data_IF_918198719534
#
_entry.id   IF_918198719534
#
_cell.length_a   1.000
_cell.length_b   1.000
_cell.length_c   1.000
_cell.angle_alpha   90.00
_cell.angle_beta   90.00
_cell.angle_gamma   90.00
#
_symmetry.space_group_name_H-M   'P 1'
#
loop_
_entity.id
_entity.type
_entity.pdbx_description
1 polymer ?
#
# COMPACT_ATOMS: atom_id res chain seq x y z
N UNK A 1 -26.48 5.28 5.83
CA UNK A 1 -25.48 5.83 6.15
C UNK A 1 -24.90 7.00 5.95
N UNK A 2 -24.57 8.32 6.23
CA UNK A 2 -24.00 9.17 5.58
C UNK A 2 -22.48 9.61 6.01
N UNK A 3 -21.73 8.52 7.01
CA UNK A 3 -20.85 9.03 6.97
C UNK A 3 -19.07 8.74 6.19
N UNK A 4 -19.28 9.70 5.75
CA UNK A 4 -17.71 10.02 4.86
C UNK A 4 -16.72 9.72 5.11
N UNK A 5 -16.31 9.72 6.59
CA UNK A 5 -15.02 8.71 6.96
C UNK A 5 -15.26 7.45 6.95
N UNK A 6 -15.90 6.43 7.29
CA UNK A 6 -16.38 5.43 7.36
C UNK A 6 -16.30 4.70 6.11
N UNK A 7 -16.88 5.63 5.22
CA UNK A 7 -17.36 5.27 3.84
C UNK A 7 -15.80 5.63 2.95
N UNK A 8 -14.58 6.23 3.47
CA UNK A 8 -13.64 6.05 3.11
C UNK A 8 -12.59 5.46 3.61
N UNK A 9 -12.78 5.14 5.04
CA UNK A 9 -12.03 3.50 5.16
C UNK A 9 -12.62 2.55 4.70
N UNK A 10 -13.69 2.60 4.39
CA UNK A 10 -14.04 1.21 4.01
C UNK A 10 -13.79 0.77 2.23
N UNK A 11 -13.72 2.30 1.57
CA UNK A 11 -13.39 2.17 -0.02
C UNK A 11 -12.08 1.83 0.02
N UNK A 12 -11.26 2.83 1.01
CA UNK A 12 -9.77 2.57 0.52
C UNK A 12 -9.41 1.05 1.09
N UNK A 13 -10.31 0.13 1.98
CA UNK A 13 -9.39 -1.21 2.11
C UNK A 13 -10.31 -1.98 1.35
N UNK A 14 -11.10 -2.03 0.37
CA UNK A 14 -11.55 -2.74 -0.94
C UNK A 14 -10.87 -2.17 -1.63
N UNK A 15 -10.45 -1.13 -2.36
CA UNK A 15 -9.37 -0.56 -2.91
C UNK A 15 -7.70 -1.51 -2.47
N UNK A 16 -7.69 -1.35 -1.65
CA UNK A 16 -6.16 -1.83 -1.20
C UNK A 16 -6.18 -3.57 -1.48
N UNK A 17 -7.55 -4.19 -1.12
CA UNK A 17 -7.49 -5.74 -1.12
C UNK A 17 -7.48 -5.85 -3.27
N UNK A 18 -8.34 -5.38 -3.74
CA UNK A 18 -8.67 -5.48 -5.09
C UNK A 18 -7.37 -5.42 -5.58
N UNK A 19 -6.63 -4.30 -5.33
CA UNK A 19 -5.30 -4.31 -6.20
C UNK A 19 -4.50 -5.82 -5.68
N UNK A 20 -4.37 -6.10 -4.17
CA UNK A 20 -3.39 -7.24 -3.94
C UNK A 20 -3.89 -8.64 -4.59
N UNK A 21 -5.38 -8.51 -4.67
CA UNK A 21 -6.00 -10.18 -5.67
C UNK A 21 -5.63 -9.66 -6.80
N UNK A 22 -5.13 -8.62 -7.59
CA UNK A 22 -5.29 -8.38 -9.31
C UNK A 22 -3.66 -8.71 -9.21
N UNK A 23 -2.95 -8.48 -8.33
CA UNK A 23 -1.12 -8.67 -8.45
C UNK A 23 -1.17 -10.51 -8.20
N UNK A 24 -2.09 -10.92 -6.90
CA UNK A 24 -1.74 -11.92 -6.66
C UNK A 24 -2.49 -13.45 -7.83
N UNK A 25 -3.23 -12.73 -8.81
CA UNK A 25 -3.96 -13.78 -9.27
C UNK A 25 -3.86 -13.29 -11.10
N UNK A 26 -2.93 -12.55 -11.42
CA UNK A 26 -3.07 -11.82 -12.74
C UNK A 26 -4.14 -11.03 -12.99
N UNK A 27 -4.63 -10.57 -12.59
CA UNK A 27 -5.83 -9.91 -12.78
C UNK A 27 -5.80 -8.29 -13.16
N UNK A 28 -6.26 -7.89 -13.78
CA UNK A 28 -6.49 -5.81 -14.27
C UNK A 28 -7.61 -5.05 -13.36
N UNK A 29 -7.21 -4.08 -13.29
CA UNK A 29 -8.46 -3.19 -13.19
C UNK A 29 -10.04 -3.79 -14.02
N UNK A 30 -9.74 -3.97 -15.02
CA UNK A 30 -11.16 -4.60 -16.05
C UNK A 30 -11.73 -5.86 -15.66
N UNK A 31 -10.89 -6.91 -14.38
CA UNK A 31 -12.13 -8.24 -14.01
C UNK A 31 -12.74 -7.82 -12.74
N UNK A 32 -12.52 -6.64 -12.22
CA UNK A 32 -13.42 -5.94 -11.18
C UNK A 32 -15.25 -5.60 -11.60
N UNK A 33 -16.14 -6.21 -11.12
CA UNK A 33 -17.30 -5.59 -11.22
C UNK A 33 -18.30 -5.35 -10.08
N UNK A 34 -19.12 -4.81 -10.03
CA UNK A 34 -19.89 -4.79 -9.07
C UNK A 34 -20.86 -5.53 -9.12
N UNK A 35 -21.70 -5.76 -8.07
CA UNK A 35 -22.79 -6.84 -8.48
C UNK A 35 -23.86 -7.23 -8.82
N UNK A 36 -24.21 -5.54 -9.06
CA UNK A 36 -25.18 -5.09 -9.91
C UNK A 36 -24.79 -5.16 -11.37
N UNK A 37 -23.72 -4.93 -12.01
CA UNK A 37 -22.57 -5.62 -13.17
C UNK A 37 -22.64 -6.94 -13.09
N UNK A 38 -22.17 -7.98 -12.34
CA UNK A 38 -22.72 -9.38 -12.33
C UNK A 38 -23.64 -9.74 -12.73
N UNK A 39 -25.46 -9.03 -11.97
CA UNK A 39 -26.52 -9.52 -12.68
C UNK A 39 -26.88 -8.91 -14.18
N UNK A 40 -25.83 -7.98 -14.83
CA UNK A 40 -26.45 -7.47 -15.97
C UNK A 40 -25.46 -8.63 -17.26
N UNK A 41 -24.21 -9.48 -16.19
CA UNK A 41 -23.96 -9.89 -17.03
C UNK A 41 -24.25 -11.67 -16.69
N UNK A 42 -25.74 -12.06 -16.01
CA UNK A 42 -25.73 -13.19 -15.74
C UNK A 42 -25.03 -14.39 -14.85
N UNK A 43 -23.81 -13.60 -13.89
CA UNK A 43 -23.45 -14.30 -13.26
C UNK A 43 -23.48 -14.23 -11.66
N UNK A 44 -24.24 -13.26 -11.82
CA UNK A 44 -24.80 -13.37 -9.89
C UNK A 44 -26.17 -12.58 -10.03
N UNK A 45 -26.29 -12.80 -8.58
CA UNK A 45 -27.94 -12.25 -8.12
C UNK A 45 -28.29 -10.59 -8.30
N UNK A 46 -30.07 -10.78 -8.39
CA UNK A 46 -30.13 -9.19 -8.54
C UNK A 46 -30.30 -8.50 -7.58
N UNK A 47 -29.11 -8.56 -6.97
CA UNK A 47 -28.53 -7.09 -6.19
C UNK A 47 -27.89 -5.82 -6.75
N UNK A 48 -28.20 -4.39 -6.36
CA UNK A 48 -27.88 -3.30 -6.88
C UNK A 48 -26.72 -3.03 -6.42
N UNK A 49 -25.88 -3.32 -5.35
CA UNK A 49 -24.86 -2.90 -5.09
C UNK A 49 -23.15 -2.95 -5.91
N UNK A 50 -22.35 -2.05 -5.54
CA UNK A 50 -22.23 -1.20 -4.78
C UNK A 50 -22.82 0.23 -4.63
N UNK A 51 -23.82 0.07 -6.65
CA UNK A 51 -23.95 1.65 -7.05
C UNK A 51 -24.65 2.63 -5.98
N UNK A 52 -25.58 1.97 -5.77
CA UNK A 52 -26.46 2.71 -4.23
C UNK A 52 -25.94 3.09 -3.32
N UNK A 53 -24.61 2.70 -2.82
CA UNK A 53 -23.66 3.59 -1.70
C UNK A 53 -22.87 4.28 -2.33
N UNK A 54 -22.50 3.61 -3.19
CA UNK A 54 -20.85 4.30 -4.33
C UNK A 54 -21.62 5.79 -4.99
N UNK A 55 -23.34 6.19 -5.49
CA UNK A 55 -23.61 6.97 -5.61
C UNK A 55 -23.95 8.16 -4.46
N UNK A 56 -23.84 7.96 -3.44
CA UNK A 56 -23.80 8.82 -2.17
C UNK A 56 -22.61 9.77 -1.91
N UNK A 57 -21.89 9.14 -2.45
CA UNK A 57 -20.14 9.69 -2.34
C UNK A 57 -19.36 10.15 -3.81
N UNK A 58 -20.22 10.35 -4.19
CA UNK A 58 -19.82 10.74 -5.74
C UNK A 58 -18.97 9.71 -6.07
N UNK A 59 -18.79 8.73 -6.28
CA UNK A 59 -18.13 7.22 -6.91
C UNK A 59 -19.11 6.70 -7.55
N UNK A 60 -18.37 5.42 -8.24
CA UNK A 60 -18.88 4.90 -9.26
C UNK A 60 -17.65 3.52 -9.54
N UNK A 61 -18.39 2.62 -10.42
CA UNK A 61 -17.25 1.31 -10.60
C UNK A 61 -16.22 1.68 -11.32
N UNK A 62 -16.53 2.89 -12.30
CA UNK A 62 -15.66 3.22 -13.31
C UNK A 62 -14.26 3.90 -12.48
N UNK A 63 -14.93 4.84 -11.48
CA UNK A 63 -13.66 5.18 -10.53
C UNK A 63 -13.17 4.70 -10.03
N UNK A 64 -13.44 3.90 -9.20
CA UNK A 64 -12.81 2.16 -8.42
C UNK A 64 -12.05 1.82 -9.06
N UNK A 65 -12.60 1.33 -10.44
CA UNK A 65 -11.68 0.43 -11.91
C UNK A 65 -10.40 1.75 -11.91
N UNK A 66 -10.74 2.73 -12.04
CA UNK A 66 -9.78 3.65 -11.88
C UNK A 66 -8.92 3.96 -11.12
N UNK A 67 -9.18 4.19 -9.89
CA UNK A 67 -8.25 4.13 -8.53
C UNK A 67 -7.55 2.69 -8.32
N UNK A 68 -7.81 1.77 -8.67
CA UNK A 68 -7.17 -0.26 -8.68
C UNK A 68 -6.38 0.47 -9.82
N UNK A 69 -6.60 0.57 -10.86
CA UNK A 69 -5.70 1.19 -12.25
C UNK A 69 -4.52 1.81 -11.47
N UNK A 70 -4.46 2.91 -10.92
CA UNK A 70 -3.78 3.40 -10.24
C UNK A 70 -3.10 2.74 -9.15
N UNK A 71 -3.45 2.07 -8.32
CA UNK A 71 -2.80 1.50 -7.40
C UNK A 71 -1.83 -0.08 -8.11
N UNK A 72 -2.35 -0.22 -8.86
CA UNK A 72 -1.49 -1.34 -10.15
C UNK A 72 -0.15 -0.44 -10.24
N UNK A 73 -0.21 0.44 -11.20
CA UNK A 73 0.38 1.21 -11.59
C UNK A 73 1.50 1.50 -10.60
N UNK A 74 0.96 2.16 -9.49
CA UNK A 74 1.60 2.63 -8.11
C UNK A 74 3.17 1.78 -7.57
N UNK A 75 2.74 0.21 -7.95
CA UNK A 75 3.15 -0.97 -7.13
C UNK A 75 4.53 -1.64 -8.28
N UNK A 76 4.27 -0.85 -9.81
CA UNK A 76 4.71 -1.21 -10.57
C UNK A 76 6.48 -0.31 -10.97
N UNK A 77 6.45 0.60 -10.22
CA UNK A 77 7.52 1.92 -9.74
C UNK A 77 7.98 1.09 -8.61
N UNK A 78 9.26 0.89 -7.76
CA UNK A 78 9.48 0.67 -7.02
C UNK A 78 9.62 2.17 -6.18
N UNK A 79 8.58 2.69 -5.58
CA UNK A 79 8.54 3.54 -5.35
C UNK A 79 8.82 4.46 -4.46
N UNK A 80 10.10 5.29 -5.11
CA UNK A 80 10.69 6.19 -3.73
C UNK A 80 9.94 6.55 -2.79
N UNK A 81 9.45 6.06 -1.73
CA UNK A 81 8.73 7.23 -0.51
C UNK A 81 9.11 8.48 -0.18
N UNK A 82 8.23 8.99 -1.07
CA UNK A 82 8.59 10.65 -1.02
C UNK A 82 7.32 10.74 0.57
N UNK A 83 8.01 11.07 2.20
CA UNK A 83 7.46 11.50 3.00
C UNK A 83 6.47 12.36 2.82
N UNK A 84 5.01 12.41 3.14
CA UNK A 84 4.42 13.81 3.46
C UNK A 84 4.47 13.80 4.67
N UNK A 85 4.82 13.90 5.65
CA UNK A 85 5.66 14.22 6.70
C UNK A 85 6.89 14.56 7.29
N UNK A 86 7.44 15.12 7.93
CA UNK A 86 8.71 14.93 8.33
C UNK A 86 8.25 13.89 9.61
N UNK A 87 9.08 12.63 8.88
CA UNK A 87 9.20 11.16 9.85
C UNK A 87 10.05 11.94 11.13
N UNK A 88 9.96 11.65 12.48
CA UNK A 88 11.27 11.71 13.50
C UNK A 88 11.21 10.47 13.56
N UNK A 89 12.79 9.96 13.43
CA UNK A 89 13.24 9.21 13.22
C UNK A 89 14.34 9.43 15.19
N UNK A 90 14.12 8.14 15.17
CA UNK A 90 14.96 7.75 16.71
C UNK A 90 16.20 6.73 16.08
N UNK A 91 17.23 7.14 16.17
CA UNK A 91 18.29 6.13 16.18
C UNK A 91 18.81 5.35 17.62
N UNK A 92 18.97 3.97 17.24
CA UNK A 92 19.84 3.39 18.42
C UNK A 92 21.30 3.24 17.79
N UNK A 93 22.26 3.20 19.18
CA UNK A 93 23.47 3.60 19.46
C UNK A 93 24.02 1.84 19.33
N UNK A 94 24.49 1.52 18.87
CA UNK A 94 25.28 -0.16 19.12
C UNK A 94 26.72 0.12 19.75
N UNK A 95 27.50 0.91 19.17
CA UNK A 95 28.37 1.31 19.89
C UNK A 95 29.49 2.17 19.56
N UNK A 96 30.72 2.97 20.36
CA UNK A 96 31.56 4.06 19.86
C UNK A 96 32.71 3.33 19.63
N UNK A 97 33.60 3.54 18.74
CA UNK A 97 34.77 2.67 18.74
C UNK A 97 35.64 3.79 18.21
N UNK A 98 37.14 3.86 18.76
CA UNK A 98 38.28 4.94 18.58
C UNK A 98 39.09 4.54 17.19
N UNK A 99 39.13 3.40 17.09
CA UNK A 99 39.65 2.52 15.89
C UNK A 99 38.81 1.91 14.64
N UNK A 100 39.14 2.32 14.08
CA UNK A 100 37.78 2.00 12.40
C UNK A 100 37.95 0.58 12.39
N UNK A 101 38.83 -0.26 12.28
CA UNK A 101 38.33 -1.75 11.97
C UNK A 101 37.77 -2.40 13.07
N UNK A 102 37.13 -1.72 14.52
CA UNK A 102 36.44 -2.55 15.37
C UNK A 102 35.00 -2.01 15.11
N UNK A 103 34.67 -0.88 14.39
CA UNK A 103 33.58 -0.32 13.83
C UNK A 103 32.72 -0.66 12.47
N UNK A 104 33.84 -1.19 11.98
CA UNK A 104 33.76 -1.90 10.84
C UNK A 104 33.36 -3.69 11.11
N UNK A 105 34.26 -4.08 12.03
CA UNK A 105 33.78 -5.64 12.56
C UNK A 105 32.44 -5.60 13.14
N UNK A 106 32.14 -4.65 13.87
CA UNK A 106 30.47 -4.64 14.68
C UNK A 106 29.62 -4.51 13.37
N UNK A 107 29.81 -3.29 12.18
CA UNK A 107 28.83 -3.50 11.31
C UNK A 107 29.12 -4.39 10.55
N UNK A 108 29.80 -5.22 10.26
CA UNK A 108 29.57 -6.85 9.43
C UNK A 108 28.96 -7.83 10.65
N UNK A 109 28.83 -7.49 11.42
CA UNK A 109 28.02 -8.37 12.49
C UNK A 109 26.82 -8.37 12.79
N UNK A 110 26.42 -6.70 12.85
CA UNK A 110 25.14 -6.12 12.49
C UNK A 110 24.32 -6.81 11.63
N UNK A 111 24.96 -6.47 9.73
CA UNK A 111 24.33 -6.55 8.64
C UNK A 111 24.06 -8.21 8.50
N UNK A 112 24.92 -9.35 9.25
CA UNK A 112 25.30 -10.88 9.22
C UNK A 112 23.79 -11.08 9.66
N UNK A 113 23.85 -10.48 11.03
CA UNK A 113 22.59 -10.54 12.04
C UNK A 113 21.05 -10.34 11.65
N UNK A 114 20.87 -9.63 10.42
CA UNK A 114 19.77 -9.00 9.70
C UNK A 114 19.53 -7.44 9.20
N UNK A 115 20.86 -6.80 10.10
CA UNK A 115 20.38 -5.14 10.06
C UNK A 115 20.90 -4.49 9.43
N UNK A 116 20.57 -4.82 7.81
CA UNK A 116 20.83 -4.43 7.02
C UNK A 116 21.48 -2.83 6.35
N UNK A 117 20.09 -2.25 7.24
CA UNK A 117 20.61 -0.83 6.94
C UNK A 117 21.33 -0.32 7.40
N UNK A 118 22.37 -0.94 8.71
CA UNK A 118 23.15 -0.32 9.70
C UNK A 118 24.70 0.57 8.49
N UNK A 119 24.78 1.62 9.93
CA UNK A 119 25.99 2.31 9.04
C UNK A 119 26.36 2.69 10.10
N UNK A 120 27.83 3.21 10.12
CA UNK A 120 29.22 3.92 10.61
C UNK A 120 28.85 5.02 10.60
N UNK A 121 28.85 5.84 11.40
CA UNK A 121 28.19 8.11 11.73
C UNK A 121 29.89 7.92 12.16
N UNK A 122 30.57 8.84 11.77
CA UNK A 122 31.41 9.39 12.33
C UNK A 122 31.43 11.35 12.14
N UNK A 123 32.13 11.82 13.78
CA UNK A 123 31.28 13.21 13.95
C UNK A 123 32.69 13.97 13.60
N UNK A 124 32.50 14.71 12.55
CA UNK A 124 33.86 15.71 12.77
C UNK A 124 33.85 16.59 13.88
#
# INVERSE_FOLDING_TARGET
MTDASYFSAVYKEALELCVYLCKQYGLTEKDIIGHYEGYQKGIASNHGDPKNWFLKYCKSMDTFRADVKAGLAAAVTPAPVTPTAPKKYYRVQVGAYSVKANADAMLAKLKAAGFTDAFIKYNE
#
